data_IF_695608470868
#
_entry.id   IF_695608470868
#
_cell.length_a   1.000
_cell.length_b   1.000
_cell.length_c   1.000
_cell.angle_alpha   90.00
_cell.angle_beta   90.00
_cell.angle_gamma   90.00
#
_symmetry.space_group_name_H-M   'P 1'
#
loop_
_entity.id
_entity.type
_entity.pdbx_description
1 polymer ?
#
# COMPACT_ATOMS: atom_id res chain seq x y z
N UNK A 1 21.22 8.21 -10.77
CA UNK A 1 20.34 8.54 -12.52
C UNK A 1 20.21 9.89 -12.20
N UNK A 2 20.56 10.45 -12.91
CA UNK A 2 19.58 12.42 -13.29
C UNK A 2 18.93 12.05 -14.85
N UNK A 3 17.70 12.10 -14.14
CA UNK A 3 16.87 13.22 -15.34
C UNK A 3 17.05 14.23 -16.18
N UNK A 4 17.40 14.17 -17.29
CA UNK A 4 18.23 15.89 -17.82
C UNK A 4 16.94 16.54 -18.24
N UNK A 5 15.57 15.90 -18.38
CA UNK A 5 14.44 16.72 -19.12
C UNK A 5 13.22 15.39 -19.95
N UNK A 6 13.01 15.85 -20.55
CA UNK A 6 11.57 15.21 -21.58
C UNK A 6 11.27 15.54 -22.41
N UNK A 7 11.09 14.60 -23.48
CA UNK A 7 10.26 14.90 -25.24
C UNK A 7 9.15 14.61 -25.46
N UNK A 8 8.54 14.49 -26.73
CA UNK A 8 7.13 14.30 -26.73
C UNK A 8 5.73 14.99 -26.63
N UNK A 9 6.65 15.79 -25.95
CA UNK A 9 5.55 16.27 -24.92
C UNK A 9 4.55 16.92 -25.46
N UNK A 10 2.87 16.21 -25.54
CA UNK A 10 1.28 16.18 -25.57
C UNK A 10 0.67 16.80 -24.98
N UNK A 11 -0.39 17.74 -25.13
CA UNK A 11 -1.41 17.83 -24.53
C UNK A 11 -2.34 16.51 -25.13
N UNK A 12 -2.83 16.31 -23.75
CA UNK A 12 -3.73 14.93 -24.55
C UNK A 12 -5.21 15.26 -24.06
N UNK A 13 -6.43 14.95 -24.26
CA UNK A 13 -8.09 15.86 -23.76
C UNK A 13 -7.69 14.37 -22.63
N UNK A 14 -8.65 14.59 -21.22
CA UNK A 14 -8.84 13.27 -20.42
C UNK A 14 -9.70 12.26 -20.82
N UNK A 15 -9.95 10.96 -20.76
CA UNK A 15 -10.92 10.11 -21.49
C UNK A 15 -12.55 10.15 -21.23
N UNK A 16 -12.53 11.04 -20.03
CA UNK A 16 -14.01 11.82 -19.96
C UNK A 16 -14.31 12.94 -20.44
N UNK A 17 -15.17 13.48 -20.97
CA UNK A 17 -15.49 14.99 -21.54
C UNK A 17 -16.21 15.43 -20.05
N UNK A 18 -15.02 16.72 -19.92
CA UNK A 18 -15.25 17.73 -19.15
C UNK A 18 -16.05 18.88 -19.23
N UNK A 19 -16.76 18.78 -17.89
CA UNK A 19 -17.39 20.58 -17.94
C UNK A 19 -16.77 21.67 -18.15
N UNK A 20 -15.20 21.28 -18.40
CA UNK A 20 -14.15 23.12 -18.36
C UNK A 20 -13.05 22.12 -19.18
N UNK A 21 -12.35 22.81 -20.04
CA UNK A 21 -10.71 22.46 -20.64
C UNK A 21 -9.90 22.06 -19.89
N UNK A 22 -9.51 20.75 -19.93
CA UNK A 22 -8.63 20.07 -18.57
C UNK A 22 -7.91 19.23 -19.90
N UNK A 23 -6.97 19.41 -19.72
CA UNK A 23 -5.58 18.45 -20.25
C UNK A 23 -4.95 17.50 -19.43
N UNK A 24 -4.28 16.11 -20.03
CA UNK A 24 -3.13 15.67 -19.53
C UNK A 24 -2.14 15.84 -20.52
N UNK A 25 -1.04 16.11 -19.59
CA UNK A 25 0.41 16.34 -20.00
C UNK A 25 1.12 15.07 -20.09
N UNK A 26 1.31 14.09 -21.70
CA UNK A 26 1.81 13.23 -21.40
C UNK A 26 3.33 13.77 -22.33
N UNK A 27 4.68 12.74 -21.96
CA UNK A 27 5.64 13.01 -22.13
C UNK A 27 6.35 11.91 -21.75
N UNK A 28 8.10 11.50 -22.60
CA UNK A 28 8.93 10.40 -22.77
C UNK A 28 9.91 11.23 -21.69
N UNK A 29 10.50 10.81 -20.65
CA UNK A 29 11.71 11.03 -19.83
C UNK A 29 12.81 10.26 -20.69
N UNK A 30 14.04 11.17 -20.40
CA UNK A 30 15.24 10.43 -21.11
C UNK A 30 16.06 9.54 -20.52
N UNK A 31 15.33 9.25 -19.01
CA UNK A 31 16.46 7.99 -17.99
C UNK A 31 14.71 6.73 -17.83
N UNK A 32 15.12 5.54 -18.09
CA UNK A 32 14.60 4.78 -17.09
C UNK A 32 14.23 4.81 -15.85
N UNK A 33 13.05 5.73 -15.15
CA UNK A 33 12.90 5.76 -13.63
C UNK A 33 12.10 4.47 -12.97
N UNK A 34 12.46 3.21 -13.67
CA UNK A 34 11.53 2.07 -12.82
C UNK A 34 12.37 1.57 -11.71
N UNK A 35 13.11 2.00 -11.12
CA UNK A 35 14.32 1.78 -10.19
C UNK A 35 13.94 3.00 -8.96
N UNK A 36 13.12 4.01 -9.25
CA UNK A 36 12.16 4.66 -8.23
C UNK A 36 10.89 4.35 -7.54
N UNK A 37 10.19 3.24 -8.45
CA UNK A 37 8.75 3.40 -8.20
C UNK A 37 8.98 2.73 -6.61
N UNK A 38 9.45 1.73 -6.37
CA UNK A 38 9.21 1.34 -4.73
C UNK A 38 9.58 2.19 -4.08
N UNK A 39 9.84 3.30 -4.13
CA UNK A 39 10.91 4.32 -3.01
C UNK A 39 9.32 5.64 -3.31
N UNK A 40 8.67 5.33 -4.40
CA UNK A 40 7.24 6.69 -4.90
C UNK A 40 6.66 5.46 -3.77
N UNK A 41 6.59 4.02 -3.92
CA UNK A 41 5.13 3.17 -3.68
C UNK A 41 5.89 3.24 -1.68
N UNK A 42 7.03 3.89 -1.12
CA UNK A 42 7.19 3.96 0.23
C UNK A 42 6.59 5.72 0.46
N UNK A 43 6.63 6.34 -0.16
CA UNK A 43 6.25 7.73 0.53
C UNK A 43 4.94 8.54 -0.33
N UNK A 44 4.36 8.14 -1.07
CA UNK A 44 3.22 7.84 -1.72
C UNK A 44 2.12 7.32 -1.18
N UNK A 45 1.55 7.53 -0.21
CA UNK A 45 0.25 5.90 0.51
C UNK A 45 -0.88 5.53 -0.31
N UNK A 46 -0.91 6.59 -1.16
CA UNK A 46 -2.41 6.47 -2.07
C UNK A 46 -1.64 6.04 -3.40
N UNK A 47 -0.21 5.46 -3.53
CA UNK A 47 0.13 5.13 -5.19
C UNK A 47 -0.54 3.66 -5.58
N UNK A 48 -0.40 3.04 -6.35
CA UNK A 48 -0.86 2.13 -7.23
C UNK A 48 0.74 1.47 -7.76
N UNK A 49 1.29 0.48 -7.44
CA UNK A 49 2.47 0.02 -7.86
C UNK A 49 2.14 -1.48 -8.80
N UNK A 50 2.09 -1.17 -10.02
CA UNK A 50 1.66 -2.58 -10.89
C UNK A 50 2.50 -2.98 -11.54
N UNK A 51 2.31 -4.23 -11.83
CA UNK A 51 3.50 -5.57 -12.70
C UNK A 51 3.38 -5.59 -13.78
N UNK A 52 1.91 -5.59 -14.53
CA UNK A 52 1.55 -5.38 -15.64
C UNK A 52 0.39 -4.63 -16.08
N UNK A 53 1.23 -3.76 -17.21
CA UNK A 53 2.02 -2.92 -17.58
C UNK A 53 2.70 -2.67 -16.40
N UNK A 54 4.06 -2.63 -16.59
CA UNK A 54 4.87 -1.66 -15.40
C UNK A 54 4.87 -0.82 -15.07
N UNK A 55 4.02 -0.07 -14.07
CA UNK A 55 4.19 1.12 -14.09
C UNK A 55 3.23 1.73 -12.29
N UNK A 56 4.14 2.75 -12.10
CA UNK A 56 3.18 3.04 -11.01
C UNK A 56 2.44 4.87 -10.67
N UNK A 57 1.31 4.67 -10.45
CA UNK A 57 0.25 5.66 -10.12
C UNK A 57 -0.04 6.13 -9.15
N UNK A 58 0.21 7.66 -8.54
CA UNK A 58 -0.10 8.03 -7.44
C UNK A 58 -0.33 9.64 -7.66
N UNK A 59 -0.71 10.33 -6.66
CA UNK A 59 -1.43 11.78 -6.61
C UNK A 59 -0.10 13.13 -6.74
N UNK A 60 -0.38 13.72 -7.22
CA UNK A 60 0.69 14.71 -7.90
C UNK A 60 0.41 16.16 -7.80
N UNK A 61 0.65 16.99 -7.63
CA UNK A 61 0.70 18.68 -7.55
C UNK A 61 0.07 18.57 -6.23
N UNK A 62 -0.21 20.09 -6.24
CA UNK A 62 -0.58 20.48 -4.78
C UNK A 62 -2.32 20.51 -4.49
N UNK A 63 -2.80 20.44 -3.44
CA UNK A 63 -4.24 20.46 -3.18
C UNK A 63 -4.76 21.98 -2.98
N UNK A 64 -4.83 22.40 -4.40
CA UNK A 64 -5.52 23.75 -4.68
C UNK A 64 -6.38 23.61 -5.93
N UNK A 65 -7.49 24.33 -5.11
CA UNK A 65 -8.53 24.76 -6.02
C UNK A 65 -9.33 23.82 -6.88
N UNK A 66 -10.59 23.83 -7.56
CA UNK A 66 -11.88 23.61 -8.16
C UNK A 66 -11.90 22.51 -9.19
N UNK A 67 -10.94 21.66 -8.80
CA UNK A 67 -11.17 20.42 -10.24
C UNK A 67 -12.36 19.64 -10.04
N UNK A 68 -13.02 19.76 -11.09
CA UNK A 68 -13.90 18.63 -11.29
C UNK A 68 -14.20 17.70 -10.64
N UNK A 69 -15.46 16.70 -10.26
CA UNK A 69 -14.99 15.48 -9.60
C UNK A 69 -14.96 14.17 -10.47
N UNK A 70 -13.82 14.27 -11.03
CA UNK A 70 -13.21 13.19 -11.97
C UNK A 70 -13.36 11.74 -11.80
N UNK A 71 -14.38 11.08 -11.61
CA UNK A 71 -14.58 9.57 -11.23
C UNK A 71 -13.15 8.37 -11.19
N UNK A 72 -11.86 8.97 -11.81
CA UNK A 72 -10.73 8.63 -11.76
C UNK A 72 -10.09 9.46 -10.44
N UNK A 73 -10.38 10.56 -10.04
CA UNK A 73 -9.97 11.18 -8.96
C UNK A 73 -10.61 11.54 -8.03
N UNK A 74 -11.40 10.41 -6.92
CA UNK A 74 -12.30 11.06 -6.36
C UNK A 74 -11.97 11.84 -5.21
N UNK A 75 -10.87 12.46 -4.85
CA UNK A 75 -10.92 13.58 -4.08
C UNK A 75 -10.45 14.50 -5.10
N UNK A 76 -11.39 16.21 -4.23
CA UNK A 76 -10.93 17.21 -5.23
C UNK A 76 -10.21 18.10 -4.68
N UNK A 77 -9.42 18.18 -6.35
CA UNK A 77 -8.10 19.09 -6.44
C UNK A 77 -7.05 17.96 -6.47
N UNK A 78 -6.63 16.72 -6.50
CA UNK A 78 -5.60 16.46 -6.84
C UNK A 78 -5.34 15.62 -8.24
N UNK A 79 -4.03 16.19 -8.90
CA UNK A 79 -3.84 15.44 -9.85
C UNK A 79 -3.30 14.28 -9.75
N UNK A 80 -3.28 13.53 -11.35
CA UNK A 80 -2.60 11.83 -11.11
C UNK A 80 -1.28 12.32 -11.90
N UNK A 81 -0.72 11.15 -11.51
CA UNK A 81 0.59 10.77 -12.14
C UNK A 81 0.64 9.51 -12.36
N UNK A 82 0.47 9.02 -13.67
CA UNK A 82 1.19 7.67 -13.97
C UNK A 82 2.18 7.70 -14.47
N UNK A 83 3.12 6.78 -14.01
CA UNK A 83 4.77 7.13 -14.38
C UNK A 83 5.19 6.03 -14.69
N UNK A 84 5.64 5.56 -15.94
CA UNK A 84 5.99 3.98 -16.49
C UNK A 84 7.73 4.68 -16.88
N UNK A 85 8.20 3.40 -17.14
CA UNK A 85 9.44 3.94 -17.07
C UNK A 85 10.31 4.96 -17.71
N UNK A 86 9.83 5.03 -18.83
CA UNK A 86 10.16 6.11 -19.77
C UNK A 86 9.01 6.84 -20.26
N UNK A 87 8.47 7.00 -19.41
CA UNK A 87 6.71 7.88 -20.06
C UNK A 87 6.35 8.23 -18.32
N UNK A 88 5.80 9.63 -18.63
CA UNK A 88 4.90 10.37 -17.56
C UNK A 88 3.53 10.56 -17.75
N UNK A 89 2.69 10.66 -17.89
CA UNK A 89 1.36 11.17 -17.79
C UNK A 89 0.75 11.98 -16.82
N UNK A 90 0.53 13.08 -16.73
CA UNK A 90 0.31 13.84 -15.39
C UNK A 90 -0.91 14.82 -15.44
N UNK A 91 -1.99 15.09 -14.58
CA UNK A 91 -2.79 15.76 -15.18
C UNK A 91 -4.23 15.74 -14.45
N UNK A 92 -4.82 16.44 -13.74
CA UNK A 92 -5.11 17.42 -14.98
C UNK A 92 -4.90 19.32 -15.24
N UNK A 93 -4.68 19.82 -16.33
CA UNK A 93 -3.95 20.95 -16.31
C UNK A 93 -4.76 21.83 -17.12
N UNK A 94 -5.22 22.81 -17.37
CA UNK A 94 -5.84 24.39 -18.14
C UNK A 94 -5.11 24.46 -19.38
N UNK A 95 -4.01 24.60 -19.30
CA UNK A 95 -2.84 25.26 -20.77
C UNK A 95 -1.48 24.02 -20.33
N UNK A 96 -0.67 24.85 -21.38
CA UNK A 96 0.56 24.43 -22.18
C UNK A 96 1.24 24.52 -20.89
N UNK A 97 1.47 25.68 -20.52
CA UNK A 97 2.33 26.28 -19.99
C UNK A 97 2.50 25.93 -18.30
N UNK A 98 1.33 25.60 -17.62
CA UNK A 98 0.97 24.72 -16.38
C UNK A 98 0.79 23.74 -16.51
N UNK A 99 0.87 22.67 -17.44
CA UNK A 99 1.19 21.49 -17.57
C UNK A 99 2.68 21.24 -17.80
N UNK A 100 3.69 22.45 -18.43
CA UNK A 100 5.25 22.15 -18.83
C UNK A 100 5.56 22.43 -17.40
N UNK A 101 5.30 23.21 -16.36
CA UNK A 101 5.77 23.86 -15.28
C UNK A 101 5.68 22.17 -14.64
N UNK A 102 4.01 21.86 -14.52
CA UNK A 102 4.49 20.33 -13.43
C UNK A 102 5.03 19.36 -14.38
N UNK A 103 5.56 19.46 -15.05
CA UNK A 103 6.31 17.97 -15.66
C UNK A 103 7.80 18.49 -15.49
N UNK A 104 8.47 20.08 -15.75
CA UNK A 104 9.77 20.12 -14.70
C UNK A 104 9.64 19.97 -13.38
N UNK A 105 8.36 19.75 -12.71
CA UNK A 105 8.83 19.43 -11.16
C UNK A 105 8.42 18.40 -10.79
N UNK A 106 7.76 17.60 -11.87
CA UNK A 106 8.13 16.22 -11.79
C UNK A 106 9.60 15.54 -11.87
N UNK A 107 10.01 16.19 -13.06
CA UNK A 107 11.73 15.83 -13.09
C UNK A 107 12.60 16.40 -11.55
N UNK A 108 12.43 17.35 -10.99
CA UNK A 108 12.63 17.73 -10.32
C UNK A 108 12.40 16.88 -8.81
N UNK A 109 11.17 16.53 -8.75
CA UNK A 109 10.86 15.24 -7.59
C UNK A 109 11.61 14.06 -7.63
N UNK A 110 11.79 13.35 -8.90
CA UNK A 110 12.74 12.25 -9.34
C UNK A 110 13.69 12.58 -9.19
N UNK A 111 14.44 13.55 -9.53
CA UNK A 111 16.12 13.85 -9.02
C UNK A 111 16.58 13.91 -7.57
N UNK A 112 15.21 14.67 -6.89
CA UNK A 112 15.52 14.69 -5.65
C UNK A 112 15.05 13.56 -5.08
N UNK A 113 14.40 12.69 -5.27
CA UNK A 113 14.02 11.00 -4.89
C UNK A 113 15.06 10.35 -4.97
N UNK A 114 15.93 10.36 -6.04
CA UNK A 114 16.92 9.26 -6.67
C UNK A 114 18.17 9.96 -5.68
N UNK A 115 18.42 11.21 -5.66
CA UNK A 115 19.45 11.68 -4.12
C UNK A 115 19.18 11.50 -3.22
N UNK A 116 18.14 11.16 -2.69
CA UNK A 116 17.95 10.85 -1.18
C UNK A 116 17.43 9.41 -0.62
N UNK A 117 17.56 8.33 -2.18
CA UNK A 117 16.53 6.76 -2.07
C UNK A 117 17.48 6.11 -1.20
N UNK A 118 18.65 6.04 -1.39
CA UNK A 118 19.33 5.33 -0.05
C UNK A 118 18.86 5.63 1.51
N UNK A 119 18.47 6.78 1.92
CA UNK A 119 17.57 7.09 3.43
C UNK A 119 16.28 6.53 3.26
N UNK A 120 15.70 6.35 2.31
CA UNK A 120 14.25 5.41 1.98
C UNK A 120 14.20 4.03 1.87
N UNK A 121 13.85 3.42 2.73
CA UNK A 121 13.62 1.76 2.39
C UNK A 121 12.51 1.36 1.38
N UNK A 122 12.35 0.86 0.32
CA UNK A 122 11.80 0.94 -0.46
C UNK A 122 10.66 -0.23 -0.26
N UNK A 123 9.19 0.41 -1.00
CA UNK A 123 8.03 -0.64 -0.73
C UNK A 123 7.75 -1.01 -2.25
N UNK A 124 8.32 -2.35 -2.31
CA UNK A 124 8.35 -3.29 -3.42
C UNK A 124 6.54 -4.01 -3.70
N UNK A 125 5.62 -4.02 -2.51
CA UNK A 125 4.57 -4.17 -2.62
C UNK A 125 3.76 -3.87 -3.87
N UNK A 126 3.12 -5.00 -4.84
CA UNK A 126 2.33 -4.47 -6.22
C UNK A 126 0.91 -4.67 -5.69
N UNK A 127 0.83 -3.96 -6.58
CA UNK A 127 -0.96 -3.77 -6.77
C UNK A 127 -1.52 -4.63 -7.44
N UNK A 128 -2.62 -5.67 -6.30
CA UNK A 128 -3.16 -6.96 -7.19
C UNK A 128 -4.53 -6.41 -7.18
N UNK A 129 -5.19 -6.25 -8.41
CA UNK A 129 -6.36 -5.75 -8.86
C UNK A 129 -7.59 -7.19 -8.09
N UNK A 130 -8.51 -6.68 -7.24
CA UNK A 130 -9.09 -7.70 -6.83
C UNK A 130 -10.70 -8.08 -7.88
N UNK A 131 -10.58 -8.87 -8.25
CA UNK A 131 -11.46 -9.17 -9.28
C UNK A 131 -13.01 -8.91 -8.83
N UNK A 132 -14.37 -7.69 -9.51
CA UNK A 132 -15.51 -7.97 -8.93
C UNK A 132 -15.99 -8.95 -8.92
N UNK A 133 -15.82 -9.53 -9.25
CA UNK A 133 -16.86 -11.16 -8.93
C UNK A 133 -16.01 -11.86 -7.75
N UNK A 134 -14.86 -11.70 -7.77
CA UNK A 134 -14.77 -11.95 -5.94
C UNK A 134 -14.54 -11.95 -4.94
N UNK A 135 -15.04 -10.18 -5.10
CA UNK A 135 -15.77 -9.51 -4.07
C UNK A 135 -16.97 -9.97 -4.14
N UNK A 136 -17.86 -9.93 -5.52
CA UNK A 136 -19.28 -10.34 -5.19
C UNK A 136 -19.92 -11.32 -4.10
N UNK A 137 -19.02 -12.87 -5.07
CA UNK A 137 -19.35 -13.99 -4.09
C UNK A 137 -19.08 -13.88 -2.73
N UNK A 138 -18.24 -13.24 -2.07
CA UNK A 138 -18.25 -13.33 -0.37
C UNK A 138 -19.09 -12.27 0.39
N UNK A 139 -20.12 -11.15 -0.78
CA UNK A 139 -21.11 -10.57 -0.45
C UNK A 139 -22.22 -11.34 -0.10
N UNK A 140 -23.11 -10.94 0.83
CA UNK A 140 -24.71 -11.74 1.16
C UNK A 140 -25.33 -11.67 0.28
N UNK A 141 -25.32 -10.73 -0.77
CA UNK A 141 -26.00 -10.78 -2.69
C UNK A 141 -27.59 -10.66 -2.12
N UNK A 142 -27.90 -10.13 -1.07
CA UNK A 142 -29.34 -9.62 -0.92
C UNK A 142 -29.65 -8.55 -1.22
N UNK A 143 -28.86 -7.73 -2.42
CA UNK A 143 -29.07 -6.50 -2.55
C UNK A 143 -29.75 -5.49 -1.67
N UNK A 144 -29.50 -5.70 -0.58
CA UNK A 144 -30.25 -4.79 0.89
C UNK A 144 -30.25 -3.30 0.47
N UNK A 145 -29.57 -2.48 0.03
CA UNK A 145 -29.04 -1.60 -0.71
C UNK A 145 -28.66 -0.66 1.25
N UNK A 146 -28.38 -1.34 2.61
CA UNK A 146 -28.25 -0.51 3.82
C UNK A 146 -26.80 0.59 3.79
N UNK A 147 -25.69 -0.16 2.43
CA UNK A 147 -24.51 0.44 2.41
C UNK A 147 -24.40 1.21 1.63
N UNK A 148 -25.64 2.08 1.04
CA UNK A 148 -25.98 2.95 0.21
C UNK A 148 -25.67 2.68 -1.31
N UNK A 149 -25.30 1.80 -1.58
CA UNK A 149 -25.11 1.12 -2.81
C UNK A 149 -26.57 0.59 -3.80
N UNK A 150 -26.90 0.22 -4.72
CA UNK A 150 -28.25 -0.11 -5.53
C UNK A 150 -28.19 -1.62 -5.81
N UNK A 151 -27.33 -2.29 -5.73
CA UNK A 151 -27.03 -3.54 -5.50
C UNK A 151 -25.58 -4.05 -5.09
N UNK A 152 -25.42 -4.93 -4.38
CA UNK A 152 -24.10 -5.99 -4.18
C UNK A 152 -23.50 -5.88 -5.19
N UNK A 153 -23.58 -5.87 -6.47
CA UNK A 153 -22.64 -5.95 -7.79
C UNK A 153 -22.16 -4.60 -7.61
N UNK A 154 -22.74 -3.61 -7.15
CA UNK A 154 -22.48 -2.19 -7.39
C UNK A 154 -21.33 -1.87 -6.39
N UNK A 155 -22.08 -2.57 -4.90
CA UNK A 155 -20.93 -2.32 -3.63
C UNK A 155 -19.46 -3.16 -4.39
N UNK A 156 -19.52 -4.25 -4.48
CA UNK A 156 -18.37 -4.94 -5.25
C UNK A 156 -17.61 -4.53 -5.91
N UNK A 157 -17.68 -3.89 -7.32
CA UNK A 157 -17.29 -3.01 -8.24
C UNK A 157 -16.77 -1.89 -7.93
N UNK A 158 -17.66 -1.44 -6.54
CA UNK A 158 -16.70 -0.17 -5.96
C UNK A 158 -15.83 -0.18 -4.78
N UNK A 159 -15.71 -1.82 -3.83
CA UNK A 159 -14.01 -2.19 -2.77
C UNK A 159 -13.41 -2.83 -4.30
N UNK A 160 -13.90 -3.34 -5.60
CA UNK A 160 -12.23 -3.35 -6.39
C UNK A 160 -12.33 -2.42 -6.64
N UNK A 161 -12.52 -0.99 -7.41
CA UNK A 161 -12.32 0.22 -7.43
C UNK A 161 -11.51 0.54 -6.35
N UNK A 162 -11.50 0.87 -4.81
CA UNK A 162 -11.15 1.67 -4.14
C UNK A 162 -11.76 2.67 -3.47
N UNK A 163 -13.26 2.58 -3.89
CA UNK A 163 -13.74 3.63 -3.77
C UNK A 163 -14.70 3.67 -1.80
N UNK A 164 -14.63 2.45 -1.56
CA UNK A 164 -14.70 2.46 -0.54
C UNK A 164 -14.24 0.69 0.37
N UNK A 165 -14.59 0.40 1.43
CA UNK A 165 -13.92 -0.87 1.83
C UNK A 165 -14.57 -1.68 2.18
N UNK A 166 -14.69 -3.24 2.05
CA UNK A 166 -15.45 -4.55 2.05
C UNK A 166 -16.48 -4.01 3.55
N UNK A 167 -15.72 -3.83 4.78
CA UNK A 167 -16.43 -3.55 6.13
C UNK A 167 -17.55 -2.31 6.10
N UNK A 168 -17.65 -1.88 4.80
CA UNK A 168 -18.98 -0.79 4.47
C UNK A 168 -19.85 -1.11 4.50
N UNK A 169 -20.28 -2.50 4.12
CA UNK A 169 -21.45 -3.64 4.36
C UNK A 169 -21.57 -3.84 5.34
N UNK A 170 -23.18 -3.64 5.39
CA UNK A 170 -23.48 -4.03 7.44
C UNK A 170 -23.84 -5.72 7.50
N UNK A 171 -24.17 -5.97 6.29
CA UNK A 171 -24.60 -7.80 6.14
C UNK A 171 -23.18 -8.54 6.06
N UNK A 172 -22.33 -7.93 5.72
CA UNK A 172 -21.05 -8.47 5.36
C UNK A 172 -20.51 -9.09 6.47
N UNK A 173 -21.47 -10.71 7.01
CA UNK A 173 -20.90 -10.97 8.34
C UNK A 173 -19.23 -11.71 7.66
N UNK A 174 -18.56 -11.83 8.91
CA UNK A 174 -17.61 -11.84 8.97
C UNK A 174 -16.85 -13.71 8.34
N UNK A 175 -16.18 -14.09 7.38
CA UNK A 175 -16.14 -15.51 7.05
C UNK A 175 -15.94 -16.53 8.04
N UNK A 176 -17.16 -17.32 7.89
CA UNK A 176 -17.06 -18.81 8.38
C UNK A 176 -15.44 -19.30 8.43
N UNK A 177 -15.00 -19.20 8.98
CA UNK A 177 -13.51 -19.66 8.96
C UNK A 177 -12.27 -19.44 7.72
N UNK A 178 -12.10 -18.40 7.06
CA UNK A 178 -11.20 -18.37 5.76
C UNK A 178 -10.06 -19.71 6.11
N UNK A 179 -9.93 -20.42 5.34
CA UNK A 179 -8.38 -21.28 5.14
C UNK A 179 -7.92 -20.64 4.44
N UNK A 180 -6.40 -19.67 4.81
CA UNK A 180 -5.55 -19.03 4.13
C UNK A 180 -4.29 -20.01 3.60
N UNK A 181 -4.10 -20.01 2.46
CA UNK A 181 -3.09 -21.09 1.61
C UNK A 181 -2.12 -20.47 1.29
N UNK A 182 -0.83 -20.26 2.26
CA UNK A 182 0.61 -19.92 1.94
C UNK A 182 1.45 -20.53 1.35
N UNK A 183 1.73 -19.71 0.33
CA UNK A 183 3.18 -20.86 -0.44
C UNK A 183 4.26 -20.81 0.63
N UNK A 184 5.18 -21.30 0.35
CA UNK A 184 6.57 -22.05 0.93
C UNK A 184 7.44 -21.60 -0.43
N UNK A 185 8.19 -21.17 0.15
CA UNK A 185 9.42 -20.97 -1.45
C UNK A 185 11.01 -21.51 -0.63
N UNK A 186 11.56 -21.80 -1.63
CA UNK A 186 12.72 -22.26 -1.56
C UNK A 186 13.55 -21.03 -0.97
N UNK A 187 15.13 -21.89 -1.36
CA UNK A 187 16.39 -20.49 -1.05
C UNK A 187 16.75 -19.82 -2.30
N UNK A 188 16.17 -19.84 -3.49
CA UNK A 188 15.88 -19.64 -5.06
C UNK A 188 14.54 -18.79 -5.14
N UNK A 189 13.49 -18.98 -4.45
CA UNK A 189 12.37 -18.23 -4.00
C UNK A 189 10.98 -18.76 -4.81
N UNK A 190 11.73 -20.21 -5.11
CA UNK A 190 10.51 -21.10 -5.75
C UNK A 190 9.77 -21.84 -4.89
N UNK A 191 8.31 -21.49 -5.15
CA UNK A 191 7.13 -22.48 -4.53
C UNK A 191 7.32 -24.10 -4.29
N UNK A 192 7.88 -24.18 -3.21
CA UNK A 192 7.61 -25.90 -2.86
C UNK A 192 6.86 -26.66 -2.03
N UNK A 193 6.14 -26.07 -1.48
CA UNK A 193 4.78 -26.33 -0.63
C UNK A 193 3.84 -25.73 -0.66
N UNK A 194 2.48 -25.87 -0.32
CA UNK A 194 1.50 -24.95 0.40
C UNK A 194 1.00 -25.25 1.54
N UNK A 195 1.03 -24.79 2.80
CA UNK A 195 0.10 -24.78 3.64
C UNK A 195 -1.25 -24.32 4.15
N UNK A 196 -1.95 -24.98 4.58
CA UNK A 196 -3.64 -24.76 4.52
C UNK A 196 -4.07 -24.61 5.90
N UNK A 197 -4.50 -22.90 6.55
CA UNK A 197 -4.89 -23.17 7.11
C UNK A 197 -5.91 -22.63 7.92
N UNK A 198 -6.91 -23.67 8.86
CA UNK A 198 -8.36 -23.09 8.99
C UNK A 198 -8.43 -21.93 10.00
N UNK A 199 -9.01 -20.80 10.29
CA UNK A 199 -8.89 -19.83 10.97
C UNK A 199 -10.63 -19.69 11.91
N UNK A 200 -10.67 -19.85 12.68
CA UNK A 200 -11.55 -19.68 13.63
C UNK A 200 -12.38 -18.53 13.50
N UNK A 201 -13.40 -18.24 13.48
CA UNK A 201 -14.68 -17.06 13.46
C UNK A 201 -14.20 -15.67 14.55
N UNK A 202 -13.99 -14.85 14.01
CA UNK A 202 -13.20 -13.33 15.08
C UNK A 202 -14.59 -13.02 15.72
N UNK A 203 -14.81 -13.28 17.27
CA UNK A 203 -14.96 -12.77 18.32
C UNK A 203 -14.51 -11.18 18.39
N UNK A 204 -15.60 -10.07 17.74
CA UNK A 204 -15.23 -8.34 18.44
C UNK A 204 -15.34 -8.39 20.21
N UNK A 205 -15.17 -9.14 20.89
CA UNK A 205 -15.60 -9.28 22.84
C UNK A 205 -13.95 -9.45 23.13
N UNK A 206 -13.11 -8.60 23.02
CA UNK A 206 -12.12 -8.41 23.91
C UNK A 206 -11.20 -7.10 23.45
N UNK A 207 -11.64 -5.89 23.39
CA UNK A 207 -11.48 -4.69 23.83
C UNK A 207 -11.41 -4.59 25.30
N UNK A 208 -10.70 -5.20 26.20
CA UNK A 208 -10.27 -5.14 27.27
C UNK A 208 -9.42 -4.46 27.89
N UNK A 209 -9.31 -3.71 28.73
CA UNK A 209 -8.35 -2.46 29.11
C UNK A 209 -7.04 -3.32 29.28
N UNK A 210 -5.88 -3.07 28.78
CA UNK A 210 -4.44 -3.06 30.21
C UNK A 210 -3.77 -1.57 29.38
N UNK A 211 -3.79 -1.25 31.34
CA UNK A 211 -3.33 -0.48 31.61
C UNK A 211 -1.92 -0.52 31.63
N UNK A 212 -0.47 0.29 31.58
CA UNK A 212 0.64 0.15 31.53
C UNK A 212 1.36 -0.01 32.64
N UNK A 213 2.56 -1.25 32.46
CA UNK A 213 3.60 -1.12 33.58
C UNK A 213 5.18 -1.40 33.05
N UNK A 214 5.74 -0.97 32.71
CA UNK A 214 7.55 -0.50 33.41
C UNK A 214 8.13 -1.08 32.23
N UNK A 215 8.97 0.07 31.52
CA UNK A 215 10.86 0.44 31.25
C UNK A 215 11.73 -0.52 30.60
N UNK A 216 11.13 -0.12 29.37
CA UNK A 216 12.58 -0.49 28.52
C UNK A 216 12.43 0.68 27.48
N UNK A 217 13.49 1.29 27.37
CA UNK A 217 13.99 2.57 26.44
C UNK A 217 13.07 2.31 25.17
N UNK A 218 12.54 3.41 24.77
CA UNK A 218 11.37 3.79 23.14
C UNK A 218 12.86 2.97 21.96
N UNK A 219 12.33 2.15 21.91
CA UNK A 219 12.52 1.52 20.37
C UNK A 219 12.46 2.52 19.56
N UNK A 220 12.83 3.50 18.18
CA UNK A 220 12.51 4.34 17.67
C UNK A 220 12.70 3.52 16.52
N UNK A 221 11.57 3.10 15.60
CA UNK A 221 11.43 2.21 13.88
C UNK A 221 11.75 3.08 13.44
N UNK A 222 12.30 2.72 12.12
CA UNK A 222 12.77 3.89 10.95
C UNK A 222 12.17 5.10 10.67
N UNK A 223 10.69 4.88 10.80
CA UNK A 223 9.76 5.96 10.63
C UNK A 223 9.39 6.69 11.59
N UNK A 224 10.02 6.88 13.01
CA UNK A 224 9.60 7.83 13.97
C UNK A 224 8.57 6.99 14.61
N UNK A 225 7.41 5.87 13.98
CA UNK A 225 6.73 5.02 15.33
C UNK A 225 7.52 4.61 16.24
N UNK A 226 6.87 4.56 17.67
CA UNK A 226 7.68 3.95 18.66
C UNK A 226 7.24 2.50 18.54
N UNK A 227 8.55 1.21 18.19
CA UNK A 227 7.20 0.08 18.58
C UNK A 227 7.23 0.05 20.42
N UNK A 228 6.02 -0.66 20.47
CA UNK A 228 5.56 -0.92 21.91
C UNK A 228 6.13 -1.86 22.48
N UNK A 229 6.04 -1.92 23.54
CA UNK A 229 7.15 -3.34 24.10
C UNK A 229 6.81 -4.51 24.07
N UNK A 230 5.64 -4.96 23.36
CA UNK A 230 5.14 -5.91 23.08
C UNK A 230 5.82 -6.43 21.84
N UNK A 231 5.75 -5.48 20.83
CA UNK A 231 6.36 -5.38 19.87
C UNK A 231 7.81 -5.87 19.56
N UNK A 232 8.62 -5.35 20.74
CA UNK A 232 10.07 -5.65 20.29
C UNK A 232 10.30 -6.77 21.68
N UNK A 233 9.40 -7.34 22.05
CA UNK A 233 9.38 -8.74 22.61
C UNK A 233 9.24 -10.03 21.44
N UNK A 234 8.41 -9.57 20.79
CA UNK A 234 7.69 -10.30 19.61
C UNK A 234 9.17 -10.45 18.90
N UNK A 235 9.67 -9.12 18.45
CA UNK A 235 11.02 -8.70 17.54
C UNK A 235 12.12 -9.59 18.25
N UNK A 236 12.41 -9.20 18.99
CA UNK A 236 13.92 -10.28 19.89
C UNK A 236 13.66 -11.66 19.54
N UNK A 237 12.27 -12.24 20.14
CA UNK A 237 12.23 -13.89 20.14
C UNK A 237 12.15 -14.06 18.45
N UNK A 238 11.83 -12.65 17.30
CA UNK A 238 11.41 -13.46 16.21
C UNK A 238 13.12 -13.73 15.55
N UNK A 239 13.78 -12.79 16.17
CA UNK A 239 16.04 -12.77 15.65
C UNK A 239 16.29 -13.72 16.10
N UNK A 240 16.09 -14.19 17.28
CA UNK A 240 16.66 -15.68 17.96
C UNK A 240 16.15 -16.76 17.46
N UNK A 241 15.10 -16.88 16.48
CA UNK A 241 14.69 -18.15 15.83
C UNK A 241 13.46 -18.49 16.50
N UNK A 242 12.46 -18.48 17.29
CA UNK A 242 11.59 -18.94 17.50
C UNK A 242 10.45 -18.76 16.68
N UNK A 243 9.87 -20.16 16.51
CA UNK A 243 8.05 -19.83 15.89
C UNK A 243 7.32 -18.97 16.31
N UNK A 244 6.03 -19.03 15.58
CA UNK A 244 5.19 -18.00 16.24
C UNK A 244 4.42 -18.84 17.35
N UNK A 245 4.46 -20.27 17.39
CA UNK A 245 3.66 -20.88 18.62
C UNK A 245 4.86 -21.28 19.80
N UNK A 246 6.22 -21.22 19.50
CA UNK A 246 7.09 -20.76 20.81
C UNK A 246 7.11 -19.47 21.23
N UNK A 247 6.73 -18.53 20.47
CA UNK A 247 6.80 -17.19 21.08
C UNK A 247 5.49 -16.79 21.74
N UNK A 248 4.11 -17.63 21.30
CA UNK A 248 2.77 -17.80 21.95
C UNK A 248 3.18 -18.15 23.37
N UNK A 249 3.80 -19.51 23.17
CA UNK A 249 4.00 -20.14 24.77
C UNK A 249 5.00 -19.41 25.57
N UNK A 250 5.88 -18.87 25.36
CA UNK A 250 6.61 -18.01 25.96
C UNK A 250 6.02 -16.15 26.93
N UNK A 251 5.17 -16.33 25.57
CA UNK A 251 4.80 -14.70 25.92
C UNK A 251 3.22 -14.94 26.85
N UNK A 252 2.47 -16.19 26.55
CA UNK A 252 1.37 -16.66 27.37
C UNK A 252 0.33 -15.70 26.84
N UNK A 253 0.64 -15.76 25.39
CA UNK A 253 -0.63 -14.83 24.31
C UNK A 253 -0.89 -15.76 22.96
N UNK A 254 -1.76 -15.67 22.59
CA UNK A 254 -2.55 -16.39 21.25
C UNK A 254 -1.30 -16.37 20.04
N UNK A 255 -1.26 -17.58 19.51
CA UNK A 255 -0.45 -17.65 18.44
C UNK A 255 -1.33 -16.69 17.23
N UNK A 256 -2.34 -16.15 17.44
CA UNK A 256 -2.97 -15.01 16.42
C UNK A 256 -2.29 -13.45 17.25
N UNK A 257 -2.25 -13.24 18.47
CA UNK A 257 -1.78 -12.57 18.75
C UNK A 257 -0.49 -11.89 18.64
N UNK A 258 0.31 -13.17 18.81
CA UNK A 258 1.59 -12.98 17.67
C UNK A 258 1.53 -12.87 16.53
N UNK A 259 1.03 -13.50 15.88
CA UNK A 259 1.08 -13.12 14.40
C UNK A 259 0.65 -11.63 14.07
N UNK A 260 -0.42 -11.13 14.75
CA UNK A 260 -0.73 -9.49 14.84
C UNK A 260 0.64 -8.50 15.01
N UNK A 261 1.24 -8.94 16.04
CA UNK A 261 2.45 -8.24 16.72
C UNK A 261 3.57 -8.03 15.32
N UNK A 262 3.86 -9.76 14.78
CA UNK A 262 4.20 -9.72 13.69
C UNK A 262 4.13 -8.96 12.45
N UNK A 263 2.76 -8.45 12.06
CA UNK A 263 2.64 -7.89 10.90
C UNK A 263 2.92 -6.44 11.11
N UNK A 264 2.20 -6.24 12.90
CA UNK A 264 2.92 -4.65 13.03
C UNK A 264 4.08 -4.53 13.23
N UNK A 265 4.88 -5.08 13.94
CA UNK A 265 6.51 -5.22 13.20
C UNK A 265 6.54 -4.96 11.67
N UNK A 266 6.83 -5.58 11.37
CA UNK A 266 6.85 -5.83 9.71
C UNK A 266 6.78 -4.57 9.42
N UNK A 267 5.44 -3.79 9.01
CA UNK A 267 4.74 -2.54 8.96
C UNK A 267 5.30 -1.43 9.35
N UNK A 268 5.93 -1.60 10.33
CA UNK A 268 6.62 -0.24 11.63
C UNK A 268 7.99 -0.57 11.05
N UNK A 269 9.07 -1.34 10.62
CA UNK A 269 9.88 -1.75 9.92
C UNK A 269 9.65 -1.90 8.76
N UNK A 270 9.09 -1.73 7.97
CA UNK A 270 9.21 -1.60 6.70
C UNK A 270 9.70 -3.06 5.96
N UNK A 271 9.42 -4.45 6.13
CA UNK A 271 10.10 -5.44 6.07
C UNK A 271 9.23 -6.05 5.48
N UNK A 272 9.37 -7.32 4.89
CA UNK A 272 8.73 -7.89 4.07
C UNK A 272 8.76 -9.26 4.55
N UNK A 273 9.88 -9.97 5.47
CA UNK A 273 10.17 -10.87 5.76
C UNK A 273 10.98 -11.06 7.21
N UNK A 274 10.30 -12.31 7.43
CA UNK A 274 11.30 -12.67 8.92
C UNK A 274 12.50 -12.21 9.41
N UNK A 275 13.15 -12.63 8.18
CA UNK A 275 14.99 -12.23 8.02
C UNK A 275 15.27 -10.24 7.97
N UNK A 276 14.69 -10.38 7.51
CA UNK A 276 14.72 -9.24 7.18
C UNK A 276 14.66 -8.58 8.58
N UNK A 277 13.76 -8.43 9.66
CA UNK A 277 13.22 -8.13 10.82
C UNK A 277 14.19 -8.45 11.76
N UNK A 278 14.59 -9.78 11.71
CA UNK A 278 15.90 -10.53 12.74
C UNK A 278 17.12 -9.28 12.17
N UNK A 279 17.35 -9.56 10.96
CA UNK A 279 18.83 -8.67 10.63
C UNK A 279 18.69 -7.52 10.91
N UNK A 280 17.46 -6.58 11.12
CA UNK A 280 17.41 -5.40 11.69
C UNK A 280 17.41 -4.90 13.18
N UNK A 281 16.61 -6.22 13.84
CA UNK A 281 17.07 -6.22 15.23
C UNK A 281 18.31 -6.11 15.50
N UNK A 282 18.90 -7.13 15.23
CA UNK A 282 20.66 -7.28 15.15
C UNK A 282 21.60 -6.02 15.01
N UNK A 283 21.09 -5.26 13.87
CA UNK A 283 21.53 -4.08 13.58
C UNK A 283 21.17 -2.81 14.62
N UNK A 284 20.01 -2.82 15.27
CA UNK A 284 19.64 -2.12 16.24
C UNK A 284 20.38 -2.46 17.91
N UNK A 285 20.60 -3.45 17.90
CA UNK A 285 21.38 -4.29 19.44
C UNK A 285 20.04 -4.61 20.15
N UNK A 286 19.32 -4.74 19.03
CA UNK A 286 17.98 -5.58 20.20
C UNK A 286 18.26 -7.39 20.62
N UNK A 287 19.48 -7.87 19.64
CA UNK A 287 19.82 -9.14 20.08
C UNK A 287 21.07 -9.34 19.73
#
# INVERSE_FOLDING_TARGET
MLVQGFTDFKLVPPPRRMSRPAWNAMFNLDQDVSGLFPYINRIKEDSLYFERPHYIHFHWGEEDWDKPDCALYPKKGESGCALYPKRAVIGLYKDRDEALAAAWKLVDFLNDLEARKDTIIPNHRMYKHIPVLDIFKILPRTNCRKCGYPTCMAFAAAVSAHKTGPDQCPDLTQPIASTVVYPVFDKQGKVVSTVEIETPPQDRASQGNAEPAEADDPVQAPFGETLTTREIQVLRLMAEGFTNGEISDMLEISPHTVKSHVIHVFNKLGVNDRTQAAVWAAKNNLV
#
